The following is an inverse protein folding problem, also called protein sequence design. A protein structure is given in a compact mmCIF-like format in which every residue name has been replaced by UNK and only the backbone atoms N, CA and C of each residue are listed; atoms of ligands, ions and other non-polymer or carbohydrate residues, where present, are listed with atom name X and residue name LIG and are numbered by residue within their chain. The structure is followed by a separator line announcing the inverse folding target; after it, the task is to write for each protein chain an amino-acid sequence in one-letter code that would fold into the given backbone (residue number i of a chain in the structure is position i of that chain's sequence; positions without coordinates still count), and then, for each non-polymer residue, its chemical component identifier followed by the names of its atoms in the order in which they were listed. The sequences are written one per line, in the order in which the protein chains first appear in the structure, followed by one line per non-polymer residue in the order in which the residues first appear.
data_IF_827424505944
#
_entry.id   IF_827424505944
#
_cell.length_a   1.000
_cell.length_b   1.000
_cell.length_c   1.000
_cell.angle_alpha   90.00
_cell.angle_beta   90.00
_cell.angle_gamma   90.00
#
_symmetry.space_group_name_H-M   'P 1'
#
loop_
_entity.id
_entity.type
_entity.pdbx_description
1 polymer ?
#
# COMPACT_ATOMS: atom_id res chain seq x y z
N UNK A 1 -0.24 -9.89 1.70
CA UNK A 1 -0.91 -10.49 0.47
C UNK A 1 -1.65 -9.56 -0.22
N UNK A 2 -1.20 -9.28 -1.61
CA UNK A 2 -2.04 -8.28 -2.58
C UNK A 2 -2.68 -9.64 -3.59
N UNK A 3 -3.24 -8.55 -4.52
CA UNK A 3 -3.98 -9.44 -5.82
C UNK A 3 -3.99 -7.81 -6.64
N UNK A 4 -4.11 -8.34 -8.35
CA UNK A 4 -4.80 -7.32 -9.53
C UNK A 4 -5.70 -8.35 -10.08
N UNK A 5 -6.82 -8.00 -10.20
CA UNK A 5 -7.49 -8.69 -11.24
C UNK A 5 -9.06 -7.92 -11.72
N UNK A 6 -9.90 -8.72 -12.36
CA UNK A 6 -11.15 -7.65 -12.09
C UNK A 6 -12.25 -7.96 -11.32
N UNK A 7 -12.84 -6.64 -11.25
CA UNK A 7 -14.10 -6.53 -10.25
C UNK A 7 -14.85 -6.90 -11.40
N UNK A 8 -16.25 -6.85 -10.69
CA UNK A 8 -17.63 -6.65 -11.63
C UNK A 8 -18.71 -5.67 -10.91
N UNK A 9 -18.85 -4.48 -11.45
CA UNK A 9 -19.95 -3.72 -10.95
C UNK A 9 -21.77 -4.08 -11.54
N UNK A 10 -21.36 -4.56 -11.73
CA UNK A 10 -23.17 -4.63 -12.76
C UNK A 10 -22.48 -6.00 -13.92
N UNK A 11 -24.08 -6.01 -14.54
CA UNK A 11 -23.96 -7.11 -15.72
C UNK A 11 -23.79 -7.12 -16.81
N UNK A 12 -23.17 -5.69 -17.30
CA UNK A 12 -22.80 -5.32 -18.36
C UNK A 12 -21.21 -5.73 -18.72
N UNK A 13 -20.33 -5.69 -20.00
CA UNK A 13 -18.92 -5.85 -19.99
C UNK A 13 -18.49 -4.43 -19.38
N UNK A 14 -19.10 -3.53 -19.88
CA UNK A 14 -18.31 -2.49 -19.39
C UNK A 14 -18.54 -2.11 -17.93
N UNK A 15 -19.24 -2.97 -17.31
CA UNK A 15 -19.36 -2.55 -15.87
C UNK A 15 -18.10 -3.56 -14.93
N UNK A 16 -16.95 -3.98 -15.91
CA UNK A 16 -15.70 -5.04 -15.23
C UNK A 16 -14.81 -3.86 -15.42
N UNK A 17 -14.11 -3.70 -14.05
CA UNK A 17 -13.22 -2.57 -13.95
C UNK A 17 -11.76 -3.79 -13.32
N UNK A 18 -10.69 -2.97 -13.57
CA UNK A 18 -9.72 -3.79 -12.87
C UNK A 18 -9.40 -3.11 -11.52
N UNK A 19 -9.38 -3.96 -9.98
CA UNK A 19 -8.77 -3.60 -9.07
C UNK A 19 -7.58 -3.89 -8.95
N UNK A 20 -6.48 -3.15 -7.97
CA UNK A 20 -5.71 -3.63 -6.90
C UNK A 20 -5.90 -3.91 -5.34
N UNK A 21 -5.58 -4.71 -5.09
CA UNK A 21 -5.80 -4.78 -3.56
C UNK A 21 -4.38 -5.15 -2.49
N UNK A 22 -4.79 -5.13 -1.06
CA UNK A 22 -3.59 -5.30 -0.65
C UNK A 22 -3.87 -5.57 0.96
N UNK A 23 -3.78 -6.48 1.85
CA UNK A 23 -4.20 -6.72 2.88
C UNK A 23 -2.54 -7.12 3.51
N UNK A 24 -2.90 -6.27 4.91
CA UNK A 24 -2.17 -6.42 6.05
C UNK A 24 -2.52 -6.94 7.55
N UNK A 25 -1.97 -7.98 7.86
CA UNK A 25 -2.37 -8.58 9.49
C UNK A 25 -1.14 -8.79 9.95
N UNK A 26 -1.26 -8.60 11.54
CA UNK A 26 0.05 -9.19 12.62
C UNK A 26 0.51 -7.92 12.72
N UNK A 27 2.49 -7.55 12.78
CA UNK A 27 3.08 -6.88 12.86
C UNK A 27 3.64 -6.35 11.78
N UNK A 28 4.40 -5.14 11.84
CA UNK A 28 4.87 -4.32 10.57
C UNK A 28 6.11 -4.53 10.39
N UNK A 29 6.63 -5.61 11.23
CA UNK A 29 8.00 -6.38 10.40
C UNK A 29 8.20 -7.74 11.73
N UNK A 30 8.81 -8.69 10.49
CA UNK A 30 8.95 -9.49 11.47
C UNK A 30 9.55 -8.94 12.68
N UNK A 31 9.82 -10.28 14.09
CA UNK A 31 10.84 -9.79 14.87
C UNK A 31 11.96 -10.06 14.67
N UNK A 32 12.55 -8.56 14.96
CA UNK A 32 14.42 -8.29 14.99
C UNK A 32 14.75 -8.08 16.11
N UNK A 33 16.35 -7.74 16.17
CA UNK A 33 16.65 -7.05 17.33
C UNK A 33 17.02 -5.94 17.34
N UNK A 34 16.73 -5.50 16.47
CA UNK A 34 17.17 -3.54 15.84
C UNK A 34 15.33 -2.72 16.10
N UNK A 35 14.85 -3.68 16.67
CA UNK A 35 13.20 -2.51 16.28
C UNK A 35 12.09 -3.72 17.10
N UNK A 36 11.25 -3.14 17.71
CA UNK A 36 9.96 -3.29 18.30
C UNK A 36 8.47 -3.20 16.93
N UNK A 37 8.37 -4.90 16.68
CA UNK A 37 7.27 -4.65 16.01
C UNK A 37 6.01 -4.22 16.73
N UNK A 38 5.39 -3.13 15.89
CA UNK A 38 3.86 -2.79 16.50
C UNK A 38 2.83 -3.65 15.65
N UNK A 39 1.77 -3.81 16.04
CA UNK A 39 0.57 -4.17 15.84
C UNK A 39 0.44 -3.10 14.44
N UNK A 40 -0.44 -3.78 12.47
CA UNK A 40 -0.19 -2.88 11.50
C UNK A 40 -1.85 -2.73 12.21
N UNK A 41 -1.99 -0.87 11.64
CA UNK A 41 -2.82 -0.03 11.61
C UNK A 41 -3.79 0.51 10.56
N UNK A 42 -4.49 1.81 10.95
CA UNK A 42 -4.99 2.05 9.64
C UNK A 42 -3.98 2.64 8.44
N UNK A 43 -2.83 3.52 9.23
CA UNK A 43 -2.05 4.48 8.14
C UNK A 43 -1.02 3.72 7.53
N UNK A 44 -0.83 1.81 8.08
CA UNK A 44 -0.23 1.54 7.00
C UNK A 44 -1.04 1.10 6.17
N UNK A 45 -2.54 0.64 6.01
CA UNK A 45 -2.72 0.66 4.60
C UNK A 45 -3.03 1.43 3.92
N UNK A 46 -3.08 2.64 4.22
CA UNK A 46 -3.46 4.37 3.37
C UNK A 46 -1.47 4.24 3.03
N UNK A 47 -0.42 3.79 3.75
CA UNK A 47 0.74 4.08 3.13
C UNK A 47 1.05 3.39 2.27
N UNK A 48 0.69 1.89 1.86
CA UNK A 48 0.50 1.11 1.13
C UNK A 48 -0.41 1.55 -0.34
N UNK A 49 -1.41 1.90 0.15
CA UNK A 49 -2.06 2.81 -0.70
C UNK A 49 -1.38 3.82 -1.57
N UNK A 50 -0.90 4.64 -0.72
CA UNK A 50 -0.11 6.19 -1.49
C UNK A 50 0.99 5.61 -1.97
N UNK A 51 1.69 4.31 -1.43
CA UNK A 51 2.95 4.02 -2.53
C UNK A 51 2.68 2.70 -3.96
N UNK A 52 1.22 2.31 -3.75
CA UNK A 52 0.82 2.07 -5.16
C UNK A 52 0.73 2.93 -5.73
N UNK A 53 -0.30 3.77 -5.41
CA UNK A 53 -0.55 5.22 -6.41
C UNK A 53 0.74 5.65 -6.70
N UNK A 54 1.54 5.93 -6.34
CA UNK A 54 2.66 6.71 -6.55
C UNK A 54 3.50 5.78 -7.50
N UNK A 55 3.53 4.56 -7.87
CA UNK A 55 4.11 3.85 -8.43
C UNK A 55 3.22 3.89 -9.79
N UNK A 56 2.80 3.90 -9.62
CA UNK A 56 1.30 4.05 -10.60
C UNK A 56 1.24 5.33 -11.65
N UNK A 57 2.34 6.64 -10.77
CA UNK A 57 2.76 7.31 -11.38
C UNK A 57 2.12 8.68 -10.73
N UNK A 58 0.70 8.94 -10.12
CA UNK A 58 0.39 9.47 -9.28
C UNK A 58 0.73 10.74 -8.68
N UNK A 59 1.02 12.34 -8.51
CA UNK A 59 1.48 12.73 -7.83
C UNK A 59 0.79 13.23 -6.43
N UNK A 60 1.01 12.61 -5.45
CA UNK A 60 0.53 12.49 -3.97
C UNK A 60 0.53 13.92 -3.50
N UNK A 61 1.12 14.76 -3.89
CA UNK A 61 1.08 16.36 -3.53
C UNK A 61 -0.39 16.53 -3.76
N UNK A 62 -1.21 16.18 -4.76
CA UNK A 62 -2.30 16.79 -5.09
C UNK A 62 -3.56 15.75 -4.48
N UNK A 63 -3.20 14.31 -3.87
CA UNK A 63 -3.79 13.87 -3.29
C UNK A 63 -4.90 13.98 -1.73
N UNK A 64 -5.97 14.18 -1.67
CA UNK A 64 -6.67 14.18 -0.23
C UNK A 64 -7.35 13.09 0.25
N UNK A 65 -7.35 13.41 1.57
CA UNK A 65 -7.96 11.93 2.29
C UNK A 65 -9.22 12.43 2.56
N UNK A 66 -10.68 11.85 1.97
CA UNK A 66 -11.86 11.61 2.68
C UNK A 66 -12.05 10.79 3.87
N UNK A 67 -12.54 10.96 5.10
CA UNK A 67 -13.10 10.40 6.54
C UNK A 67 -14.33 8.82 5.96
N UNK A 68 -13.97 8.88 5.03
CA UNK A 68 -15.42 8.20 4.04
C UNK A 68 -15.00 6.80 3.47
N UNK A 69 -15.43 5.73 3.08
CA UNK A 69 -15.27 4.77 2.53
C UNK A 69 -16.29 3.35 2.85
N UNK A 70 -15.87 2.71 1.36
CA UNK A 70 -16.98 1.21 1.90
C UNK A 70 -17.01 0.41 3.01
N UNK A 71 -18.02 -0.17 3.26
CA UNK A 71 -18.88 -0.33 4.15
C UNK A 71 -18.20 -1.48 4.76
N UNK A 72 -17.50 -2.19 4.02
CA UNK A 72 -16.39 -3.27 4.40
C UNK A 72 -15.47 -3.56 5.07
N UNK A 73 -15.31 -1.95 5.69
CA UNK A 73 -14.34 -1.53 6.80
C UNK A 73 -14.66 -0.97 7.40
N UNK A 74 -14.13 -0.73 8.12
CA UNK A 74 -14.68 -0.34 9.95
C UNK A 74 -15.15 1.04 9.76
N UNK A 75 -16.35 1.38 9.99
CA UNK A 75 -16.68 3.05 10.14
C UNK A 75 -15.61 4.04 10.55
N UNK A 76 -15.41 3.86 11.62
CA UNK A 76 -14.26 4.77 11.91
C UNK A 76 -12.62 4.57 12.06
N UNK A 77 -12.26 3.96 10.96
CA UNK A 77 -11.43 3.54 11.03
C UNK A 77 -11.07 2.90 9.19
N UNK A 78 -11.43 4.23 8.38
CA UNK A 78 -11.25 4.28 6.70
C UNK A 78 -11.04 5.40 6.27
N UNK A 79 -10.94 5.53 5.11
CA UNK A 79 -10.69 6.60 4.31
C UNK A 79 -10.63 6.30 2.48
N UNK A 80 -10.39 7.39 2.23
CA UNK A 80 -9.83 7.66 0.68
C UNK A 80 -9.27 8.41 0.18
N UNK A 81 -8.60 8.02 -0.71
CA UNK A 81 -7.39 9.00 -1.59
C UNK A 81 -8.05 9.12 -2.73
N UNK A 82 -8.67 10.91 -2.60
CA UNK A 82 -8.77 11.13 -3.54
C UNK A 82 -8.23 12.20 -4.47
N UNK A 83 -8.73 12.51 -5.82
CA UNK A 83 -7.82 13.90 -6.43
C UNK A 83 -8.70 14.19 -7.15
N UNK A 84 -9.43 15.51 -6.75
CA UNK A 84 -10.30 16.16 -7.30
C UNK A 84 -11.94 15.82 -7.12
N UNK A 85 -12.60 15.08 -7.48
CA UNK A 85 -14.04 14.38 -7.42
C UNK A 85 -13.54 13.01 -7.86
N UNK A 86 -12.44 12.59 -7.71
CA UNK A 86 -12.03 11.11 -8.10
C UNK A 86 -11.62 10.03 -7.18
N UNK A 87 -12.50 9.21 -6.75
CA UNK A 87 -11.79 8.52 -5.73
C UNK A 87 -10.89 7.26 -6.34
N UNK A 88 -9.59 7.52 -6.16
CA UNK A 88 -8.39 6.96 -6.34
C UNK A 88 -7.97 5.45 -5.94
N UNK A 89 -8.26 5.43 -4.45
CA UNK A 89 -8.25 4.53 -3.76
C UNK A 89 -9.26 4.37 -2.09
N UNK A 90 -9.13 3.20 -2.23
CA UNK A 90 -9.79 3.51 -0.48
C UNK A 90 -8.87 2.56 0.89
N UNK A 91 -9.01 2.28 1.53
CA UNK A 91 -8.43 2.18 2.71
C UNK A 91 -9.22 1.93 4.00
N UNK A 92 -8.54 1.26 5.21
CA UNK A 92 -9.39 0.61 6.20
C UNK A 92 -8.74 -0.41 6.84
N UNK A 93 -9.38 -0.48 7.90
CA UNK A 93 -9.17 -1.57 8.67
C UNK A 93 -10.65 -2.27 8.53
N UNK A 94 -10.39 -4.00 8.28
CA UNK A 94 -11.37 -4.82 7.81
C UNK A 94 -12.36 -4.89 9.15
N UNK A 95 -13.81 -4.39 8.38
CA UNK A 95 -14.99 -4.78 9.37
C UNK A 95 -14.96 -6.03 10.41
N UNK A 96 -15.10 -6.07 11.55
CA UNK A 96 -14.71 -6.84 12.28
C UNK A 96 -15.63 -8.09 12.04
N UNK A 97 -17.15 -7.77 11.34
CA UNK A 97 -17.82 -8.93 11.34
C UNK A 97 -16.85 -10.11 10.19
N UNK A 98 -17.04 -9.12 9.02
CA UNK A 98 -15.83 -10.08 8.32
C UNK A 98 -14.59 -10.90 8.79
N UNK A 99 -14.06 -10.38 9.66
CA UNK A 99 -12.59 -10.41 9.85
C UNK A 99 -12.95 -11.85 10.90
N UNK A 100 -14.15 -11.74 11.60
CA UNK A 100 -14.71 -12.85 12.59
C UNK A 100 -15.35 -13.88 11.54
N UNK A 101 -15.67 -13.80 10.98
CA UNK A 101 -16.53 -14.69 9.47
C UNK A 101 -15.57 -15.49 8.78
N UNK A 102 -14.19 -15.20 8.51
CA UNK A 102 -12.91 -15.40 8.46
C UNK A 102 -12.29 -16.74 9.16
N UNK A 103 -12.73 -16.03 10.33
CA UNK A 103 -12.52 -17.08 11.81
C UNK A 103 -10.61 -16.27 11.96
N UNK A 104 -10.56 -15.57 11.56
CA UNK A 104 -9.27 -14.69 11.77
C UNK A 104 -9.82 -13.76 13.21
N UNK A 105 -7.84 -14.16 13.81
CA UNK A 105 -8.02 -13.12 14.98
C UNK A 105 -7.61 -11.77 14.66
N UNK A 106 -7.57 -10.73 15.69
CA UNK A 106 -6.60 -9.54 15.77
C UNK A 106 -7.41 -8.46 14.57
N UNK A 107 -6.06 -7.13 14.52
CA UNK A 107 -6.57 -6.74 13.17
C UNK A 107 -6.25 -6.97 11.64
N UNK A 108 -6.95 -6.60 10.30
CA UNK A 108 -6.49 -7.01 9.57
C UNK A 108 -6.87 -5.43 9.03
N UNK A 109 -5.89 -4.99 8.08
CA UNK A 109 -5.79 -3.53 7.34
C UNK A 109 -5.55 -3.77 5.84
N UNK A 110 -6.20 -3.07 4.74
CA UNK A 110 -5.92 -2.98 3.53
C UNK A 110 -6.61 -1.71 2.96
N UNK A 111 -6.08 -2.26 1.33
CA UNK A 111 -6.19 -0.86 0.50
C UNK A 111 -6.38 -1.76 -0.36
N UNK A 112 -7.73 -0.47 -1.55
CA UNK A 112 -8.23 -1.13 -2.75
C UNK A 112 -8.08 -0.14 -4.20
N UNK A 113 -7.41 0.10 -5.17
CA UNK A 113 -7.63 1.00 -5.70
C UNK A 113 -7.88 0.40 -7.16
N UNK A 114 -9.06 1.27 -7.47
CA UNK A 114 -9.55 1.02 -8.95
C UNK A 114 -8.54 1.76 -10.29
N UNK A 115 -7.65 0.84 -10.78
CA UNK A 115 -6.37 1.32 -11.61
C UNK A 115 -7.60 1.57 -12.77
N UNK A 116 -8.51 1.24 -13.12
CA UNK A 116 -9.03 2.26 -14.33
C UNK A 116 -9.26 3.76 -14.44
N UNK A 117 -9.19 4.51 -12.81
CA UNK A 117 -9.67 5.69 -12.43
C UNK A 117 -8.83 6.24 -11.97
N UNK A 118 -7.15 5.44 -12.36
CA UNK A 118 -5.88 6.27 -12.14
C UNK A 118 -5.75 7.41 -13.23
N UNK A 119 -5.54 8.12 -13.38
CA UNK A 119 -4.91 9.18 -14.37
C UNK A 119 -3.56 8.75 -14.93
N UNK A 120 -3.71 8.40 -16.29
CA UNK A 120 -2.50 8.01 -16.68
C UNK A 120 -1.57 8.90 -16.55
N UNK A 121 -0.13 9.07 -16.25
CA UNK A 121 1.00 10.19 -16.35
C UNK A 121 0.87 10.30 -17.67
N UNK A 122 0.85 11.76 -18.42
CA UNK A 122 0.85 11.94 -19.20
C UNK A 122 2.55 12.01 -19.77
N UNK A 123 2.55 11.15 -20.86
CA UNK A 123 4.10 11.01 -21.53
C UNK A 123 4.97 12.41 -22.09
N UNK A 124 5.82 12.49 -21.38
CA UNK A 124 6.55 13.77 -21.68
C UNK A 124 7.15 13.38 -23.22
N UNK A 125 7.19 12.58 -23.97
CA UNK A 125 7.63 11.71 -25.72
C UNK A 125 8.06 10.55 -25.19
N UNK A 126 8.80 10.03 -26.16
CA UNK A 126 8.89 8.91 -26.54
C UNK A 126 10.58 8.11 -25.66
N UNK A 127 11.09 9.17 -25.12
CA UNK A 127 12.40 8.83 -24.86
C UNK A 127 12.62 8.61 -23.06
N UNK A 128 12.54 7.63 -22.79
CA UNK A 128 13.52 7.33 -21.71
C UNK A 128 14.99 8.22 -21.36
N UNK A 129 15.06 8.66 -20.22
CA UNK A 129 16.16 9.46 -20.01
C UNK A 129 17.40 9.02 -19.90
N UNK A 130 18.31 9.13 -20.60
CA UNK A 130 19.81 8.77 -20.61
C UNK A 130 20.15 7.85 -19.64
N UNK A 131 20.66 6.31 -19.67
CA UNK A 131 21.13 5.38 -18.60
C UNK A 131 22.26 6.38 -18.24
N UNK A 132 22.43 6.65 -16.88
CA UNK A 132 23.67 6.93 -16.33
C UNK A 132 24.17 6.12 -15.35
N UNK A 133 25.14 4.92 -16.03
CA UNK A 133 25.88 4.24 -15.13
C UNK A 133 26.65 4.54 -14.18
N UNK A 134 27.11 4.23 -12.99
CA UNK A 134 28.25 4.89 -12.06
C UNK A 134 29.57 4.33 -12.85
N UNK A 135 30.27 5.13 -13.17
CA UNK A 135 31.70 4.61 -13.64
C UNK A 135 32.62 3.74 -12.30
N UNK A 136 32.10 3.57 -11.42
CA UNK A 136 32.41 2.50 -10.42
C UNK A 136 32.03 1.21 -10.33
N UNK A 137 32.88 0.32 -9.79
CA UNK A 137 32.13 -0.84 -9.67
C UNK A 137 31.53 -0.74 -8.17
N UNK A 138 30.24 -1.50 -8.18
CA UNK A 138 30.13 -2.37 -6.69
C UNK A 138 31.05 -2.56 -5.62
N UNK A 139 31.41 -2.24 -4.66
CA UNK A 139 32.40 -3.34 -3.96
C UNK A 139 31.43 -3.25 -2.87
N UNK A 140 31.32 -4.99 -2.20
CA UNK A 140 31.06 -5.55 -1.49
C UNK A 140 31.81 -6.01 -0.57
N UNK A 141 32.33 -5.80 0.93
CA UNK A 141 32.73 -6.31 2.23
C UNK A 141 32.05 -6.17 3.36
N UNK A 142 33.01 -7.33 3.94
CA UNK A 142 32.15 -7.60 5.11
C UNK A 142 33.43 -7.27 6.39
N UNK A 143 32.50 -6.64 7.25
CA UNK A 143 33.09 -5.94 8.37
C UNK A 143 33.24 -7.06 9.81
N UNK A 144 34.04 -7.33 10.50
CA UNK A 144 33.92 -8.48 11.68
C UNK A 144 34.32 -7.39 12.54
N UNK A 145 33.52 -7.38 13.70
CA UNK A 145 34.08 -6.39 14.75
C UNK A 145 33.84 -7.25 16.54
N UNK A 146 34.92 -6.84 17.04
CA UNK A 146 35.02 -7.73 18.07
C UNK A 146 34.79 -6.77 19.42
N UNK A 147 33.94 -6.87 19.82
CA UNK A 147 32.95 -5.91 21.02
C UNK A 147 32.57 -6.60 22.10
N UNK A 148 32.75 -5.78 23.39
CA UNK A 148 32.47 -6.04 24.59
C UNK A 148 31.27 -6.36 25.04
N UNK A 149 31.23 -7.96 25.61
CA UNK A 149 29.99 -8.35 25.97
C UNK A 149 28.40 -7.02 26.98
N UNK A 150 28.93 -6.00 27.20
CA UNK A 150 28.43 -4.74 27.69
C UNK A 150 27.61 -4.04 26.82
N UNK A 151 28.35 -4.20 25.88
CA UNK A 151 27.49 -3.17 24.35
C UNK A 151 26.10 -3.98 23.62
N UNK A 152 25.89 -5.57 24.46
CA UNK A 152 25.09 -5.72 23.77
C UNK A 152 23.98 -6.08 24.54
N UNK A 153 23.22 -4.88 24.72
CA UNK A 153 21.56 -4.81 25.25
C UNK A 153 20.68 -4.32 24.20
#
# INVERSE_FOLDING_TARGET
MFEVGPVFLGDAPEDQRTAATGIRHGGTAPREWHGSARAVDVFDARADGEAALAALGVKLAGVQVKAEGPDWFHPGRRGQLIQGLTVLASFGEIHPAIVEAYGLKGRVVGFEIHTDDVPMPKSKGPAKPLLSLSVYQPVTRDFAFIVDLSLIH
#
